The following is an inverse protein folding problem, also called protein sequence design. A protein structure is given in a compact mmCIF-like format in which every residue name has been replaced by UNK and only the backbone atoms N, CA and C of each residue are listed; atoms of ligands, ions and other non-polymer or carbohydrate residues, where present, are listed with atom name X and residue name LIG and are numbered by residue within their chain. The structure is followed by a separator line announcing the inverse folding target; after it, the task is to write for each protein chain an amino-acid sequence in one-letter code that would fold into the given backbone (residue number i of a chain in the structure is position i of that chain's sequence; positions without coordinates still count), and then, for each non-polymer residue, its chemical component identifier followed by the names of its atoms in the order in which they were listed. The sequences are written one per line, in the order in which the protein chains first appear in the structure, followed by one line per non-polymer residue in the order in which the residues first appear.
data_IF_870294196557
#
_entry.id   IF_870294196557
#
_cell.length_a   1.000
_cell.length_b   1.000
_cell.length_c   1.000
_cell.angle_alpha   90.00
_cell.angle_beta   90.00
_cell.angle_gamma   90.00
#
_symmetry.space_group_name_H-M   'P 1'
#
loop_
_entity.id
_entity.type
_entity.pdbx_description
1 polymer ?
#
# COMPACT_ATOMS: atom_id res chain seq x y z
N UNK A 1 -10.92 2.97 -36.78
CA UNK A 1 -10.69 3.82 -35.53
C UNK A 1 -10.09 3.15 -34.46
N UNK A 2 -8.95 3.42 -34.01
CA UNK A 2 -7.98 2.47 -33.34
C UNK A 2 -8.69 3.68 -31.78
N UNK A 3 -9.23 2.60 -31.37
CA UNK A 3 -9.28 3.41 -30.05
C UNK A 3 -8.26 3.55 -29.25
N UNK A 4 -7.98 5.20 -28.31
CA UNK A 4 -6.76 5.56 -27.42
C UNK A 4 -6.85 4.67 -26.47
N UNK A 5 -5.74 3.85 -26.52
CA UNK A 5 -5.36 2.63 -25.49
C UNK A 5 -4.57 3.82 -24.45
N UNK A 6 -6.10 3.65 -23.21
CA UNK A 6 -5.70 4.63 -21.83
C UNK A 6 -4.55 3.95 -21.29
N UNK A 7 -3.48 4.44 -21.78
CA UNK A 7 -1.63 4.52 -20.98
C UNK A 7 -2.25 4.92 -19.71
N UNK A 8 -1.50 4.73 -18.77
CA UNK A 8 -1.77 4.74 -17.59
C UNK A 8 -0.73 6.49 -17.45
N UNK A 9 -1.17 7.75 -17.23
CA UNK A 9 -0.57 8.79 -17.14
C UNK A 9 1.28 8.82 -16.44
N UNK A 10 1.20 7.46 -15.71
CA UNK A 10 2.35 7.56 -14.72
C UNK A 10 3.06 6.20 -15.39
N UNK A 11 4.59 6.54 -14.87
CA UNK A 11 5.79 5.74 -15.70
C UNK A 11 5.96 4.97 -14.20
N UNK A 12 7.04 3.88 -15.13
CA UNK A 12 8.10 3.02 -13.42
C UNK A 12 8.92 4.21 -13.25
N UNK A 13 9.02 4.27 -11.40
CA UNK A 13 10.14 5.16 -11.28
C UNK A 13 11.32 4.47 -10.87
N UNK A 14 12.28 5.07 -10.42
CA UNK A 14 13.51 4.89 -9.65
C UNK A 14 13.49 4.61 -8.60
N UNK A 15 14.44 3.77 -7.28
CA UNK A 15 14.67 3.91 -6.40
C UNK A 15 14.32 4.95 -5.36
N UNK A 16 15.10 6.03 -5.99
CA UNK A 16 15.26 7.21 -5.36
C UNK A 16 14.03 8.15 -5.43
N UNK A 17 13.89 8.24 -6.75
CA UNK A 17 12.33 8.75 -7.54
C UNK A 17 10.71 8.07 -6.32
N UNK A 18 11.07 6.68 -6.07
CA UNK A 18 9.67 6.34 -5.31
C UNK A 18 9.93 6.55 -4.19
N UNK A 19 11.22 6.56 -3.13
CA UNK A 19 11.42 7.42 -1.96
C UNK A 19 10.88 8.78 -1.62
N UNK A 20 11.50 9.47 -2.68
CA UNK A 20 11.36 10.86 -2.60
C UNK A 20 9.55 11.19 -2.70
N UNK A 21 9.05 10.49 -4.19
CA UNK A 21 7.27 10.90 -3.10
C UNK A 21 6.71 10.23 -2.52
N UNK A 22 7.37 9.12 -2.23
CA UNK A 22 6.82 8.39 -0.53
C UNK A 22 6.75 8.97 0.43
N UNK A 23 8.03 9.92 0.44
CA UNK A 23 8.70 11.02 1.96
C UNK A 23 7.50 12.04 1.70
N UNK A 24 7.43 12.69 0.25
CA UNK A 24 6.21 13.91 0.61
C UNK A 24 5.06 13.31 1.00
N UNK A 25 4.02 12.72 0.07
CA UNK A 25 3.24 12.03 0.20
C UNK A 25 2.84 11.62 1.79
N UNK A 26 4.01 11.28 2.78
CA UNK A 26 4.08 10.43 4.17
C UNK A 26 3.84 12.32 4.82
N UNK A 27 4.56 13.06 4.67
CA UNK A 27 4.67 14.39 5.33
C UNK A 27 3.69 15.43 4.80
N UNK A 28 3.38 15.16 3.82
CA UNK A 28 1.74 15.81 3.63
C UNK A 28 0.86 15.52 4.47
N UNK A 29 0.46 13.93 4.59
CA UNK A 29 -0.32 13.65 5.68
C UNK A 29 -0.41 13.44 7.24
N UNK A 30 1.21 13.54 7.58
CA UNK A 30 1.58 13.16 8.63
C UNK A 30 2.25 14.79 9.68
N UNK A 31 2.70 15.74 8.99
CA UNK A 31 3.05 16.53 9.27
C UNK A 31 3.00 17.94 8.38
N UNK A 32 1.56 18.28 8.06
CA UNK A 32 0.93 19.30 7.25
C UNK A 32 1.44 20.80 7.40
N UNK A 33 1.85 20.83 8.80
CA UNK A 33 2.18 22.72 8.90
C UNK A 33 3.92 22.41 8.32
N UNK A 34 4.64 21.20 8.48
CA UNK A 34 5.84 21.27 7.77
C UNK A 34 6.35 21.48 6.07
N UNK A 35 4.81 20.87 5.70
CA UNK A 35 4.47 21.08 3.89
C UNK A 35 4.51 22.23 3.52
N UNK A 36 5.07 22.30 1.98
CA UNK A 36 5.65 21.53 1.60
C UNK A 36 7.18 21.41 1.71
N UNK A 37 8.40 20.85 1.51
CA UNK A 37 9.48 20.63 2.45
C UNK A 37 10.68 21.16 1.51
N UNK A 38 11.55 21.75 2.28
CA UNK A 38 12.61 22.20 1.54
C UNK A 38 13.75 21.00 0.96
N UNK A 39 14.44 21.29 0.12
CA UNK A 39 15.26 20.00 -0.45
C UNK A 39 16.00 19.50 0.92
N UNK A 40 17.11 20.17 2.08
CA UNK A 40 17.52 19.26 3.18
C UNK A 40 16.38 18.91 3.97
N UNK A 41 15.33 18.78 4.19
CA UNK A 41 14.27 18.56 4.73
C UNK A 41 13.90 16.98 4.14
N UNK A 42 13.68 17.31 3.11
CA UNK A 42 13.39 15.99 1.94
C UNK A 42 14.56 14.96 2.50
N UNK A 43 16.19 15.44 1.96
CA UNK A 43 16.52 14.61 1.82
C UNK A 43 17.13 13.75 3.39
N UNK A 44 16.53 14.56 4.52
CA UNK A 44 16.56 14.14 5.91
C UNK A 44 15.34 12.94 6.20
N UNK A 45 14.04 13.15 5.63
CA UNK A 45 13.36 12.40 5.60
C UNK A 45 13.72 11.12 4.56
N UNK A 46 13.99 11.30 3.09
CA UNK A 46 14.49 9.86 2.42
C UNK A 46 15.57 9.12 3.40
N UNK A 47 16.68 9.74 4.25
CA UNK A 47 17.49 8.61 4.98
C UNK A 47 17.30 8.46 6.29
N UNK A 48 15.50 8.64 6.56
CA UNK A 48 15.38 8.49 8.10
C UNK A 48 15.48 6.75 8.41
N UNK A 49 16.26 6.87 9.49
CA UNK A 49 16.24 5.49 9.78
C UNK A 49 15.32 4.17 9.93
N UNK A 50 14.02 5.20 10.53
CA UNK A 50 12.63 4.48 10.48
C UNK A 50 11.73 4.19 9.56
N UNK A 51 10.88 3.69 9.60
CA UNK A 51 9.99 3.67 8.58
C UNK A 51 10.32 3.62 7.09
N UNK A 52 11.65 3.32 6.52
CA UNK A 52 12.14 3.25 5.17
C UNK A 52 12.98 1.86 5.46
N UNK A 53 12.40 1.15 4.03
CA UNK A 53 13.54 -0.25 3.81
C UNK A 53 12.91 0.10 2.29
N UNK A 54 14.33 -0.64 1.86
CA UNK A 54 15.76 -0.15 2.50
C UNK A 54 16.16 1.12 3.14
N UNK A 55 16.63 0.97 4.18
CA UNK A 55 17.94 2.06 4.35
C UNK A 55 18.23 2.84 3.04
N UNK A 56 18.67 4.24 2.89
CA UNK A 56 19.40 4.63 2.42
C UNK A 56 20.14 5.74 2.86
N UNK A 57 21.25 6.06 2.39
CA UNK A 57 22.16 7.37 2.45
C UNK A 57 22.21 8.29 1.58
N UNK A 58 21.35 8.74 1.16
CA UNK A 58 21.39 9.43 -0.21
C UNK A 58 21.95 11.02 -0.48
N UNK A 59 22.90 11.10 -0.90
CA UNK A 59 23.69 12.46 -0.82
C UNK A 59 22.57 13.36 -1.57
N UNK A 60 22.47 15.03 -1.06
CA UNK A 60 21.77 16.10 -1.51
C UNK A 60 21.32 16.08 -2.87
N UNK A 61 22.55 15.92 -3.85
CA UNK A 61 22.91 16.26 -5.25
C UNK A 61 21.84 15.23 -5.91
N UNK A 62 22.14 13.34 -5.68
CA UNK A 62 21.41 12.61 -5.90
C UNK A 62 19.96 12.52 -6.15
N UNK A 63 19.23 13.65 -4.51
CA UNK A 63 17.79 14.07 -4.63
C UNK A 63 17.55 15.11 -5.40
N UNK A 64 18.19 15.90 -5.69
CA UNK A 64 18.31 16.87 -7.12
C UNK A 64 17.97 16.73 -8.23
N UNK A 65 18.65 15.21 -8.85
CA UNK A 65 18.70 14.75 -9.68
C UNK A 65 17.84 14.25 -10.33
N UNK A 66 16.69 13.37 -9.34
CA UNK A 66 15.59 12.95 -9.12
C UNK A 66 14.24 13.65 -8.92
N UNK A 67 14.50 14.59 -8.27
CA UNK A 67 13.43 15.92 -8.53
C UNK A 67 13.55 16.40 -9.78
N UNK A 68 14.07 16.76 -10.56
CA UNK A 68 14.26 17.35 -11.91
C UNK A 68 13.67 15.97 -12.89
N UNK A 69 13.96 15.14 -12.84
CA UNK A 69 13.53 13.70 -13.54
C UNK A 69 11.59 13.64 -13.25
N UNK A 70 11.06 13.89 -11.67
CA UNK A 70 9.97 13.96 -11.32
C UNK A 70 8.80 14.77 -11.75
N UNK A 71 9.68 16.34 -11.68
CA UNK A 71 8.92 17.23 -11.74
C UNK A 71 8.43 18.03 -13.79
N UNK A 72 9.67 17.16 -14.42
CA UNK A 72 8.89 16.79 -15.51
C UNK A 72 8.28 15.75 -16.07
N UNK A 73 7.58 14.75 -15.21
CA UNK A 73 6.54 14.36 -15.43
C UNK A 73 5.42 14.47 -14.62
N UNK A 74 5.69 15.51 -14.45
CA UNK A 74 4.58 16.49 -13.18
C UNK A 74 3.88 15.14 -11.90
N UNK A 75 5.35 14.51 -11.53
CA UNK A 75 4.64 14.10 -10.33
C UNK A 75 5.08 14.79 -9.08
N UNK A 76 6.20 16.00 -9.72
CA UNK A 76 6.39 16.58 -8.18
C UNK A 76 6.15 18.26 -8.78
N UNK A 77 6.22 18.74 -8.12
CA UNK A 77 6.48 20.17 -8.37
C UNK A 77 7.17 21.48 -7.09
N UNK A 78 8.03 22.23 -7.25
CA UNK A 78 8.35 23.10 -6.90
C UNK A 78 7.75 24.60 -6.37
N UNK A 79 7.58 24.80 -5.34
CA UNK A 79 6.73 26.31 -5.24
C UNK A 79 7.68 27.12 -4.31
N UNK A 80 7.87 28.08 -5.20
CA UNK A 80 8.39 29.21 -4.33
C UNK A 80 7.06 29.93 -3.64
N UNK A 81 7.59 30.14 -2.28
CA UNK A 81 6.99 30.77 -1.21
C UNK A 81 7.52 32.28 -0.85
N UNK A 82 7.55 33.08 0.10
CA UNK A 82 7.55 34.33 0.45
C UNK A 82 9.54 33.85 1.36
N UNK A 83 9.80 33.16 1.05
CA UNK A 83 11.08 32.51 1.48
C UNK A 83 11.89 32.41 0.59
N UNK A 84 13.39 32.44 0.26
CA UNK A 84 14.28 32.53 -0.53
C UNK A 84 14.65 30.85 -0.89
N UNK A 85 14.31 29.95 -0.02
CA UNK A 85 13.91 28.40 -0.12
C UNK A 85 13.09 27.95 -1.24
N UNK A 86 13.28 27.00 -2.22
CA UNK A 86 13.08 26.65 -2.97
C UNK A 86 11.93 25.27 -1.68
N UNK A 87 10.83 25.23 -2.26
CA UNK A 87 10.37 24.01 -1.38
C UNK A 87 9.47 22.94 -2.85
N UNK A 88 9.24 21.84 -2.57
CA UNK A 88 8.81 20.56 -3.28
C UNK A 88 7.30 20.29 -2.69
N UNK A 89 6.43 19.74 -3.18
CA UNK A 89 5.00 19.08 -3.33
C UNK A 89 4.92 17.72 -4.05
N UNK A 90 4.29 17.37 -3.80
CA UNK A 90 3.59 16.00 -4.37
C UNK A 90 2.30 16.56 -5.28
N UNK A 91 2.37 15.68 -6.53
CA UNK A 91 1.08 15.76 -7.18
C UNK A 91 0.32 13.84 -7.69
N UNK A 92 0.62 13.26 -6.53
CA UNK A 92 0.71 11.53 -6.96
C UNK A 92 -0.66 11.49 -6.28
N UNK A 93 -1.49 12.17 -6.21
CA UNK A 93 -3.10 11.90 -6.44
C UNK A 93 -3.62 12.01 -7.86
N UNK A 94 -3.10 13.19 -8.36
CA UNK A 94 -3.68 13.75 -10.12
C UNK A 94 -2.36 12.33 -10.92
N UNK A 95 -1.25 12.68 -11.10
CA UNK A 95 -0.73 11.67 -11.39
C UNK A 95 -0.68 9.86 -11.38
N UNK A 96 -1.29 9.17 -9.95
CA UNK A 96 -1.59 7.98 -9.84
C UNK A 96 -3.32 7.92 -10.65
N UNK A 97 -3.88 9.07 -10.61
CA UNK A 97 -5.32 8.61 -10.46
C UNK A 97 -6.04 7.84 -9.20
N UNK A 98 -5.15 8.27 -8.44
CA UNK A 98 -5.58 7.64 -7.03
C UNK A 98 -6.21 8.78 -6.04
N UNK A 99 -7.65 8.14 -5.05
CA UNK A 99 -7.87 9.32 -4.03
C UNK A 99 -7.85 8.62 -2.53
N UNK A 100 -8.37 9.37 -1.49
CA UNK A 100 -8.37 8.83 0.41
C UNK A 100 -7.39 7.86 0.45
N UNK A 101 -7.72 6.54 0.91
CA UNK A 101 -6.75 6.08 1.58
C UNK A 101 -6.09 5.20 0.26
N UNK A 102 -6.03 5.07 -0.67
CA UNK A 102 -5.33 4.71 -1.94
C UNK A 102 -4.13 5.37 -1.68
N UNK A 103 -4.24 6.41 -2.13
CA UNK A 103 -3.03 7.28 -1.67
C UNK A 103 -1.75 7.22 -0.32
N UNK A 104 -2.49 6.94 0.69
CA UNK A 104 -1.96 6.14 1.91
C UNK A 104 -1.21 5.17 2.11
N UNK A 105 -1.82 3.91 1.01
CA UNK A 105 -1.43 2.65 0.66
C UNK A 105 -0.48 3.14 -0.18
N UNK A 106 -0.36 3.49 -1.27
CA UNK A 106 0.39 3.90 -1.98
C UNK A 106 1.98 4.19 -1.21
N UNK A 107 1.86 5.27 -0.81
CA UNK A 107 2.82 6.25 0.28
C UNK A 107 3.51 5.23 0.84
N UNK A 108 2.86 4.59 1.45
CA UNK A 108 3.90 3.31 2.43
C UNK A 108 4.88 2.29 1.84
N UNK A 109 3.66 1.92 0.35
CA UNK A 109 4.58 0.84 -0.58
C UNK A 109 5.79 1.39 -1.23
N UNK A 110 5.38 2.57 -1.90
CA UNK A 110 6.75 3.57 -2.18
C UNK A 110 8.23 3.58 -0.83
N UNK A 111 7.85 3.91 0.38
CA UNK A 111 8.71 3.54 1.05
C UNK A 111 9.22 2.49 1.90
N UNK A 112 8.65 1.56 1.54
CA UNK A 112 8.84 0.26 2.21
C UNK A 112 8.63 -0.92 1.39
N UNK A 113 8.77 -1.02 -0.19
CA UNK A 113 8.12 -2.34 -1.00
C UNK A 113 7.27 -3.00 -0.27
N UNK A 114 7.28 -4.31 -0.65
CA UNK A 114 6.62 -5.56 -0.42
C UNK A 114 6.69 -5.43 1.38
N UNK A 115 5.06 -6.01 1.20
CA UNK A 115 4.69 -6.13 2.66
C UNK A 115 3.61 -7.00 2.95
N UNK A 116 3.12 -8.00 4.04
CA UNK A 116 1.93 -8.51 4.44
C UNK A 116 0.79 -7.61 4.49
N UNK A 117 -0.38 -7.52 3.71
CA UNK A 117 -1.84 -7.01 4.20
C UNK A 117 -2.07 -6.36 5.59
N UNK A 118 -1.77 -7.08 6.42
CA UNK A 118 -1.77 -6.88 8.10
C UNK A 118 -0.44 -5.47 8.03
N UNK A 119 0.44 -5.70 7.96
CA UNK A 119 1.88 -4.72 7.95
C UNK A 119 1.10 -3.44 7.32
N UNK A 120 0.86 -3.17 5.73
CA UNK A 120 0.68 -2.50 4.96
C UNK A 120 -0.60 -1.48 5.84
N UNK A 121 -1.87 -2.46 6.50
CA UNK A 121 -3.18 -1.87 7.29
C UNK A 121 -2.62 -1.36 7.85
N UNK A 122 -1.70 -1.72 9.38
CA UNK A 122 -1.27 -0.66 10.33
C UNK A 122 -0.67 0.45 10.06
N UNK A 123 0.31 0.45 9.44
CA UNK A 123 1.19 1.61 8.51
C UNK A 123 0.35 2.76 7.58
N UNK A 124 -0.36 2.03 7.09
CA UNK A 124 -0.97 2.99 6.01
C UNK A 124 -2.41 3.74 6.61
N UNK A 125 -2.87 3.46 7.73
CA UNK A 125 -4.03 4.00 8.32
C UNK A 125 -2.96 4.82 9.25
N UNK A 126 -1.94 5.18 9.66
CA UNK A 126 -1.40 6.09 10.22
C UNK A 126 -1.33 7.18 9.39
N UNK A 127 -1.74 7.26 7.82
CA UNK A 127 -1.58 8.37 7.07
C UNK A 127 -3.41 9.12 6.81
N UNK A 128 -4.06 8.17 7.23
CA UNK A 128 -5.43 8.00 7.17
C UNK A 128 -5.76 9.16 8.48
N UNK A 129 -7.42 9.68 8.28
CA UNK A 129 -7.73 9.63 9.57
C UNK A 129 -8.74 8.22 9.88
N UNK A 130 -8.01 7.10 10.35
CA UNK A 130 -8.32 6.10 10.56
C UNK A 130 -9.77 5.23 9.38
N UNK A 131 -9.47 5.60 8.25
CA UNK A 131 -10.54 5.06 7.30
C UNK A 131 -10.15 3.64 6.98
N UNK A 132 -8.97 3.23 7.16
CA UNK A 132 -8.28 1.48 7.26
C UNK A 132 -8.44 0.75 8.81
N UNK A 133 -9.42 1.49 8.95
CA UNK A 133 -9.33 0.46 10.39
C UNK A 133 -8.88 -1.31 10.76
N UNK A 134 -9.25 -2.20 9.53
CA UNK A 134 -9.65 -3.26 9.55
C UNK A 134 -8.78 -3.87 8.27
N UNK A 135 -8.74 -5.36 8.35
CA UNK A 135 -8.31 -5.87 6.55
C UNK A 135 -9.29 -5.77 5.95
N UNK A 136 -10.71 -5.53 6.46
CA UNK A 136 -11.66 -5.51 5.49
C UNK A 136 -12.02 -4.51 4.49
N UNK A 137 -11.58 -3.36 5.11
CA UNK A 137 -11.62 -2.08 5.08
C UNK A 137 -10.16 -1.88 4.07
N UNK A 138 -9.88 -2.29 4.04
CA UNK A 138 -8.13 -2.26 2.99
C UNK A 138 -8.52 -2.65 1.80
N UNK A 139 -9.23 -4.13 1.77
CA UNK A 139 -9.52 -4.97 0.22
C UNK A 139 -10.02 -4.32 -0.80
N UNK A 140 -11.27 -3.32 -0.81
CA UNK A 140 -11.19 -2.44 -1.57
C UNK A 140 -11.07 -1.49 -2.53
N UNK A 141 -9.65 -1.14 -1.21
CA UNK A 141 -8.82 -0.32 -1.58
C UNK A 141 -7.95 -0.98 -2.23
N UNK A 142 -7.16 -2.32 -1.92
CA UNK A 142 -6.24 -2.88 -2.86
C UNK A 142 -6.86 -3.41 -4.13
N UNK A 143 -8.18 -4.00 -4.04
CA UNK A 143 -8.51 -4.09 -5.29
C UNK A 143 -8.52 -3.04 -6.47
N UNK A 144 -8.70 -1.74 -5.95
CA UNK A 144 -9.10 -1.03 -6.81
C UNK A 144 -7.69 -0.75 -7.20
N UNK A 145 -6.11 -0.83 -6.27
CA UNK A 145 -5.03 -0.54 -6.89
C UNK A 145 -4.68 -1.54 -8.00
N UNK A 146 -5.16 -2.44 -7.54
CA UNK A 146 -4.47 -3.80 -8.61
C UNK A 146 -5.30 -3.88 -9.90
N UNK A 147 -6.63 -3.15 -10.11
CA UNK A 147 -7.30 -2.85 -11.26
C UNK A 147 -6.46 -1.64 -12.21
N UNK A 148 -5.97 -0.51 -11.17
CA UNK A 148 -4.82 0.44 -11.95
C UNK A 148 -3.85 -0.10 -12.38
N UNK A 149 -3.46 -1.50 -12.11
CA UNK A 149 -1.79 -1.65 -11.77
C UNK A 149 -1.02 -0.98 -11.00
N UNK A 150 -1.39 -0.38 -9.96
CA UNK A 150 -0.20 0.61 -9.24
C UNK A 150 0.27 -0.43 -7.70
N UNK A 151 -0.93 -1.83 -7.50
CA UNK A 151 -0.48 -2.72 -7.03
C UNK A 151 -0.38 -4.13 -7.76
N UNK A 152 0.85 -4.94 -6.76
CA UNK A 152 0.78 -6.34 -7.55
C UNK A 152 0.91 -7.31 -5.97
N UNK A 153 -0.24 -8.11 -6.42
CA UNK A 153 -0.20 -9.28 -5.31
C UNK A 153 0.75 -10.07 -5.48
N UNK A 154 1.66 -10.46 -4.32
CA UNK A 154 2.94 -11.21 -5.07
C UNK A 154 3.29 -12.62 -4.07
N UNK A 155 1.77 -13.08 -3.54
CA UNK A 155 1.48 -14.42 -3.01
C UNK A 155 0.02 -14.69 -3.05
N UNK A 156 -0.59 -15.83 -2.82
CA UNK A 156 -2.37 -16.03 -2.97
C UNK A 156 -2.88 -15.50 -1.97
N UNK A 157 -4.13 -15.18 -2.30
CA UNK A 157 -5.03 -14.65 -1.14
C UNK A 157 -5.29 -15.49 0.03
N UNK A 158 -5.27 -14.32 1.12
CA UNK A 158 -5.12 -15.46 2.06
C UNK A 158 -4.60 -14.64 3.02
N UNK A 159 -4.29 -15.25 4.46
CA UNK A 159 -3.88 -14.91 6.02
C UNK A 159 -2.44 -15.49 5.48
N UNK A 160 -1.58 -13.37 5.74
CA UNK A 160 -0.55 -13.41 5.57
C UNK A 160 -0.17 -12.84 3.87
N UNK A 161 -1.02 -12.49 2.63
CA UNK A 161 -0.92 -12.14 1.71
C UNK A 161 0.00 -11.04 1.40
N UNK A 162 1.35 -11.33 0.65
CA UNK A 162 2.39 -10.11 0.69
C UNK A 162 2.00 -9.49 -0.96
N UNK A 163 2.13 -7.83 -1.07
CA UNK A 163 1.50 -7.19 -1.58
C UNK A 163 2.59 -6.11 -1.61
N UNK A 164 3.20 -5.30 -3.18
CA UNK A 164 4.31 -4.49 -3.09
C UNK A 164 3.27 -3.45 -4.47
N UNK A 165 3.83 -2.16 -4.95
CA UNK A 165 3.87 -1.50 -5.69
C UNK A 165 3.49 -1.91 -7.19
N UNK A 166 3.55 -1.66 -7.98
CA UNK A 166 3.73 -1.94 -9.56
C UNK A 166 4.66 -0.70 -10.13
N UNK A 167 5.19 0.37 -9.63
CA UNK A 167 5.97 1.14 -10.33
C UNK A 167 7.31 0.80 -10.26
N UNK A 168 7.63 -0.55 -10.27
CA UNK A 168 9.17 -1.13 -10.68
C UNK A 168 9.93 -0.56 -11.91
N UNK A 169 11.11 -0.21 -12.37
CA UNK A 169 11.80 -0.43 -14.01
C UNK A 169 12.36 -1.77 -13.98
N UNK A 170 12.48 -1.69 -15.30
CA UNK A 170 13.09 -2.89 -16.10
C UNK A 170 12.48 -4.02 -15.08
N UNK A 171 13.61 -4.87 -14.97
CA UNK A 171 13.55 -6.79 -14.29
C UNK A 171 12.85 -6.65 -12.75
N UNK A 172 12.81 -5.61 -12.20
CA UNK A 172 12.87 -5.31 -10.84
C UNK A 172 11.68 -6.02 -10.19
N UNK A 173 10.42 -6.09 -10.79
CA UNK A 173 9.23 -6.49 -10.44
C UNK A 173 9.27 -7.90 -10.55
N UNK A 174 9.58 -8.24 -11.87
CA UNK A 174 9.84 -9.75 -12.12
C UNK A 174 10.67 -10.42 -11.36
N UNK A 175 11.55 -10.32 -10.83
CA UNK A 175 12.99 -10.63 -9.84
C UNK A 175 11.85 -10.73 -8.48
N UNK A 176 11.36 -9.82 -8.02
CA UNK A 176 10.24 -9.51 -6.60
C UNK A 176 9.33 -10.80 -6.73
N UNK A 177 8.78 -11.16 -8.34
CA UNK A 177 7.35 -12.35 -8.36
C UNK A 177 8.37 -13.05 -7.78
N UNK A 178 9.32 -13.46 -8.93
CA UNK A 178 10.47 -14.71 -8.78
C UNK A 178 10.44 -15.17 -6.82
N UNK A 179 10.89 -14.24 -6.27
CA UNK A 179 11.27 -14.02 -4.81
C UNK A 179 10.25 -14.87 -4.04
N UNK A 180 9.16 -14.91 -4.66
CA UNK A 180 7.65 -15.19 -4.24
C UNK A 180 6.87 -16.22 -5.04
N UNK A 181 7.55 -16.88 -5.62
CA UNK A 181 7.61 -18.38 -5.99
C UNK A 181 6.70 -17.94 -7.75
N UNK A 182 6.54 -16.79 -8.55
CA UNK A 182 6.03 -16.42 -9.70
C UNK A 182 4.78 -17.16 -10.09
N UNK A 183 3.88 -16.93 -9.49
CA UNK A 183 2.61 -16.94 -9.91
C UNK A 183 1.64 -15.95 -10.03
N UNK A 184 0.65 -15.95 -11.43
CA UNK A 184 -0.13 -14.82 -11.37
C UNK A 184 -1.04 -15.11 -10.71
N UNK A 185 -1.33 -13.96 -9.67
CA UNK A 185 -2.13 -13.93 -8.02
C UNK A 185 -3.06 -12.82 -9.10
N UNK A 186 -3.18 -12.67 -9.58
CA UNK A 186 -4.09 -10.74 -10.33
C UNK A 186 -6.14 -11.55 -10.27
N UNK A 187 -5.87 -13.21 -10.32
CA UNK A 187 -7.35 -13.30 -10.86
C UNK A 187 -8.23 -14.25 -9.77
N UNK A 188 -7.77 -14.47 -8.51
CA UNK A 188 -7.90 -15.06 -7.37
C UNK A 188 -9.14 -14.45 -6.46
N UNK A 189 -9.95 -13.58 -7.03
CA UNK A 189 -10.92 -12.78 -5.73
C UNK A 189 -12.08 -12.91 -6.42
N UNK A 190 -12.76 -14.73 -6.98
CA UNK A 190 -13.90 -14.74 -6.59
C UNK A 190 -14.36 -15.87 -6.38
N UNK A 191 -13.78 -16.83 -5.35
CA UNK A 191 -14.68 -17.60 -5.30
C UNK A 191 -14.21 -17.70 -3.75
N UNK A 192 -14.99 -17.26 -2.83
CA UNK A 192 -15.26 -17.97 -1.73
C UNK A 192 -15.69 -18.91 -1.24
N UNK A 193 -15.09 -19.99 -0.54
CA UNK A 193 -15.12 -21.20 0.23
C UNK A 193 -16.41 -21.42 0.86
N UNK A 194 -17.49 -21.90 0.09
CA UNK A 194 -18.94 -22.47 0.36
C UNK A 194 -18.31 -22.90 1.41
N UNK A 195 -19.04 -22.53 2.92
CA UNK A 195 -19.02 -22.82 3.97
C UNK A 195 -19.67 -24.38 3.88
N UNK A 196 -19.15 -25.50 4.86
CA UNK A 196 -19.65 -26.65 4.89
C UNK A 196 -20.56 -26.65 5.84
N UNK A 197 -22.28 -26.87 5.37
CA UNK A 197 -23.81 -26.80 6.47
C UNK A 197 -23.00 -28.09 7.67
N UNK A 198 -23.53 -27.56 8.43
CA UNK A 198 -23.75 -28.46 9.44
C UNK A 198 -24.54 -29.53 9.68
N UNK A 199 -24.21 -30.65 9.81
CA UNK A 199 -24.86 -31.91 9.68
C UNK A 199 -25.48 -31.83 10.44
N UNK A 200 -26.98 -32.40 10.10
CA UNK A 200 -28.16 -32.84 11.77
C UNK A 200 -27.48 -33.49 12.65
N UNK A 201 -27.98 -33.36 13.93
CA UNK A 201 -27.48 -34.02 15.23
C UNK A 201 -28.58 -35.19 14.59
N UNK A 202 -27.75 -36.41 15.15
CA UNK A 202 -28.32 -37.80 15.02
C UNK A 202 -29.35 -37.63 16.33
N UNK A 203 -30.58 -38.01 15.82
CA UNK A 203 -31.65 -38.32 16.50
C UNK A 203 -31.64 -40.04 17.04
N UNK A 204 -32.28 -40.14 18.60
CA UNK A 204 -32.18 -41.27 18.97
C UNK A 204 -31.10 -41.64 20.47
N UNK A 205 -31.69 -40.72 21.45
CA UNK A 205 -31.27 -41.60 22.63
C UNK A 205 -32.67 -41.33 23.13
N UNK A 206 -33.32 -42.48 23.58
CA UNK A 206 -34.26 -42.73 24.53
C UNK A 206 -33.89 -42.41 26.06
N UNK A 207 -34.61 -41.50 26.27
CA UNK A 207 -34.71 -41.24 27.98
C UNK A 207 -35.52 -42.21 28.74
N UNK A 208 -35.06 -43.25 29.30
CA UNK A 208 -35.86 -44.12 30.50
C UNK A 208 -35.70 -42.85 31.71
N UNK A 209 -36.99 -42.78 31.91
CA UNK A 209 -37.53 -42.09 33.27
C UNK A 209 -37.46 -43.09 34.20
N UNK A 210 -36.44 -43.58 35.40
CA UNK A 210 -36.07 -44.05 36.84
C UNK A 210 -34.62 -43.62 37.41
N UNK A 211 -34.68 -43.02 37.83
CA UNK A 211 -34.03 -42.75 39.51
C UNK A 211 -34.48 -41.20 40.03
N UNK A 212 -35.51 -41.37 41.14
CA UNK A 212 -35.58 -40.20 42.15
C UNK A 212 -34.62 -40.36 43.30
N UNK A 213 -34.20 -39.76 43.51
CA UNK A 213 -33.44 -39.82 45.29
C UNK A 213 -34.54 -39.14 45.73
N UNK A 214 -34.89 -39.50 46.91
CA UNK A 214 -35.79 -39.18 47.99
C UNK A 214 -34.77 -38.37 48.80
N UNK A 215 -35.78 -37.32 49.22
CA UNK A 215 -35.19 -36.08 49.85
C UNK A 215 -35.40 -36.94 51.78
N UNK A 216 -34.52 -36.75 52.29
CA UNK A 216 -34.55 -36.96 54.05
C UNK A 216 -33.83 -36.03 54.68
N UNK A 217 -34.50 -34.97 55.34
CA UNK A 217 -33.52 -34.03 56.73
C UNK A 217 -32.50 -32.91 56.46
#
# INVERSE_FOLDING_TARGET
MTEPQNQPAWRPLSRIERRIVGVLVEKAKTTPDQYPLSLNALVNGCNQKSNRAPQMNLPEGQVEDALVKLRQVSAVGEVQGGSRVAKYRHYMKEWLGVAGPELAVMAELLLRGDQTIGELRGRANRMTNNEIPDVNSLRPVLDSLVQKKLVVPLTPPGRGQVVSHGLYQGDALAALTQKYGGGDFSQATSTAPESPSPSPPPSDASWSADDAPTANH
#
